data_IF_717136454685
#
_entry.id   IF_717136454685
#
_cell.length_a   1.000
_cell.length_b   1.000
_cell.length_c   1.000
_cell.angle_alpha   90.00
_cell.angle_beta   90.00
_cell.angle_gamma   90.00
#
_symmetry.space_group_name_H-M   'P 1'
#
loop_
_entity.id
_entity.type
_entity.pdbx_description
1 polymer ?
#
# COMPACT_ATOMS: atom_id res chain seq x y z
N UNK A 1 -17.88 -24.75 -17.86
CA UNK A 1 -16.55 -24.63 -16.98
C UNK A 1 -16.75 -22.82 -16.61
N UNK A 2 -16.36 -22.68 -15.15
CA UNK A 2 -17.08 -21.68 -15.00
C UNK A 2 -15.75 -20.64 -14.88
N UNK A 3 -15.55 -19.66 -15.22
CA UNK A 3 -14.30 -18.50 -15.41
C UNK A 3 -14.49 -17.22 -14.27
N UNK A 4 -13.53 -17.63 -13.10
CA UNK A 4 -13.63 -17.07 -11.71
C UNK A 4 -12.69 -15.73 -12.65
N UNK A 5 -13.73 -14.63 -12.88
CA UNK A 5 -12.82 -13.26 -13.24
C UNK A 5 -12.39 -12.95 -11.79
N UNK A 6 -10.91 -12.71 -11.99
CA UNK A 6 -10.07 -12.29 -11.34
C UNK A 6 -10.40 -10.30 -11.24
N UNK A 7 -10.88 -9.50 -10.28
CA UNK A 7 -10.52 -7.87 -10.20
C UNK A 7 -8.95 -7.68 -9.87
N UNK A 8 -8.59 -7.35 -11.22
CA UNK A 8 -7.53 -6.34 -10.75
C UNK A 8 -7.34 -5.35 -10.33
N UNK A 9 -6.81 -4.87 -8.93
CA UNK A 9 -6.82 -3.54 -8.39
C UNK A 9 -5.11 -3.15 -8.77
N UNK A 10 -5.45 -1.47 -9.03
CA UNK A 10 -3.97 -1.00 -9.46
C UNK A 10 -3.80 0.05 -8.30
N UNK A 11 -3.18 0.66 -7.95
CA UNK A 11 -3.15 1.56 -6.85
C UNK A 11 -1.37 2.22 -6.96
N UNK A 12 -1.50 3.84 -7.31
CA UNK A 12 -0.27 4.72 -6.98
C UNK A 12 0.51 4.75 -5.47
N UNK A 13 1.64 4.54 -6.14
CA UNK A 13 2.92 4.69 -5.02
C UNK A 13 3.51 5.36 -5.39
N UNK A 14 4.03 6.74 -4.22
CA UNK A 14 4.72 7.96 -4.41
C UNK A 14 6.13 7.19 -3.38
N UNK A 15 6.89 7.06 -4.00
CA UNK A 15 8.58 6.74 -3.70
C UNK A 15 9.28 7.95 -3.56
N UNK A 16 9.58 8.80 -2.66
CA UNK A 16 10.36 9.61 -2.23
C UNK A 16 11.66 9.46 -1.33
N UNK A 17 12.70 9.50 -2.00
CA UNK A 17 13.96 9.32 -1.37
C UNK A 17 14.16 10.26 0.19
N UNK A 18 14.87 9.22 0.71
CA UNK A 18 15.14 9.89 2.35
C UNK A 18 16.53 10.72 2.43
N UNK A 19 16.73 11.80 3.23
CA UNK A 19 17.79 12.16 3.58
C UNK A 19 18.66 11.74 4.06
N UNK A 20 18.81 10.41 4.07
CA UNK A 20 20.28 9.70 4.80
C UNK A 20 20.37 8.52 3.78
N UNK A 21 19.43 8.06 3.37
CA UNK A 21 19.31 6.91 2.30
C UNK A 21 17.75 6.02 2.50
N UNK A 22 17.55 5.42 1.55
CA UNK A 22 16.27 4.63 1.13
C UNK A 22 15.38 5.48 0.57
N UNK A 23 14.21 5.01 0.96
CA UNK A 23 12.57 5.53 -0.36
C UNK A 23 11.86 5.65 0.97
N UNK A 24 10.62 7.18 1.42
CA UNK A 24 9.72 7.01 1.84
C UNK A 24 8.76 6.46 0.95
N UNK A 25 7.50 5.58 0.92
CA UNK A 25 6.92 5.44 0.40
C UNK A 25 5.20 6.19 0.65
N UNK A 26 4.24 6.30 0.02
CA UNK A 26 3.04 6.82 0.74
C UNK A 26 1.90 6.55 -0.86
N UNK A 27 1.02 6.09 -0.19
CA UNK A 27 -0.22 6.40 -1.39
C UNK A 27 -1.30 7.11 -1.10
N UNK A 28 -1.58 8.09 -2.33
CA UNK A 28 -2.51 8.55 -2.52
C UNK A 28 -3.50 8.68 -1.63
N UNK A 29 -4.15 7.64 -2.60
CA UNK A 29 -5.46 7.30 -2.12
C UNK A 29 -5.71 6.55 -0.63
N UNK A 30 -4.38 6.78 -0.01
CA UNK A 30 -4.98 5.62 1.52
C UNK A 30 -3.99 6.55 2.49
N UNK A 31 -4.02 7.90 2.74
CA UNK A 31 -3.52 8.77 4.17
C UNK A 31 -3.26 8.07 4.99
N UNK A 32 -2.09 8.45 5.40
CA UNK A 32 -2.07 6.65 6.44
C UNK A 32 -0.95 5.41 6.46
N UNK A 33 -1.17 5.48 5.43
CA UNK A 33 -0.71 4.12 4.90
C UNK A 33 1.03 4.63 4.12
N UNK A 34 1.92 4.39 4.99
CA UNK A 34 3.06 4.69 5.00
C UNK A 34 3.77 3.46 5.44
N UNK A 35 5.07 3.61 4.45
CA UNK A 35 6.56 2.41 4.58
C UNK A 35 7.78 2.99 4.13
N UNK A 36 8.74 2.61 4.45
CA UNK A 36 9.91 2.82 4.44
C UNK A 36 10.69 1.36 4.30
N UNK A 37 11.94 1.64 2.78
CA UNK A 37 12.84 0.50 2.78
C UNK A 37 14.26 0.99 2.35
N UNK A 38 15.02 0.40 2.29
CA UNK A 38 16.54 1.18 2.93
C UNK A 38 17.34 0.96 0.97
N UNK A 39 16.50 0.24 0.43
CA UNK A 39 16.83 0.62 -0.88
C UNK A 39 15.40 0.71 -2.10
N UNK A 40 15.68 0.61 -3.41
CA UNK A 40 14.09 0.64 -4.14
C UNK A 40 13.16 -0.26 -4.15
N UNK A 41 14.32 -1.86 -4.42
CA UNK A 41 13.43 -3.21 -3.96
C UNK A 41 12.67 -3.30 -2.57
N UNK A 42 13.41 -2.84 -1.67
CA UNK A 42 12.92 -2.95 -0.28
C UNK A 42 11.52 -2.09 0.08
N UNK A 43 11.85 -0.72 -0.61
CA UNK A 43 10.74 -0.20 -0.53
C UNK A 43 9.53 -0.50 -1.46
N UNK A 44 9.78 -0.84 -2.60
CA UNK A 44 8.80 -1.90 -3.56
C UNK A 44 8.16 -2.67 -2.56
N UNK A 45 8.96 -3.83 -2.05
CA UNK A 45 8.43 -5.04 -1.26
C UNK A 45 7.76 -4.44 -0.46
N UNK A 46 7.65 -3.77 0.44
CA UNK A 46 7.35 -2.99 1.59
C UNK A 46 5.98 -2.23 1.35
N UNK A 47 5.98 -1.51 0.25
CA UNK A 47 5.01 -1.25 -0.31
C UNK A 47 3.60 -1.66 -0.27
N UNK A 48 4.15 -2.77 -1.29
CA UNK A 48 3.19 -3.93 -1.74
C UNK A 48 2.52 -4.52 -0.22
N UNK A 49 3.48 -5.20 1.00
CA UNK A 49 3.10 -5.48 2.10
C UNK A 49 1.73 -4.72 2.69
N UNK A 50 2.39 -3.37 2.82
CA UNK A 50 1.92 -2.22 3.78
C UNK A 50 0.13 -1.82 3.08
N UNK A 51 0.14 -2.35 1.85
CA UNK A 51 -1.18 -1.55 1.14
C UNK A 51 -2.20 -2.60 1.32
N UNK A 52 -1.45 -3.75 0.97
CA UNK A 52 -1.90 -5.39 1.42
C UNK A 52 -2.77 -5.46 2.42
N UNK A 53 -2.03 -5.18 3.80
CA UNK A 53 -2.29 -4.74 5.17
C UNK A 53 -3.47 -4.04 5.32
N UNK A 54 -3.33 -2.65 4.74
CA UNK A 54 -4.50 -1.67 5.08
C UNK A 54 -5.69 -2.01 3.78
N UNK A 55 -5.72 -2.52 2.84
CA UNK A 55 -7.09 -3.60 2.45
C UNK A 55 -7.38 -4.76 3.27
N UNK A 56 -6.90 -5.28 3.53
CA UNK A 56 -7.50 -5.97 4.79
C UNK A 56 -7.93 -5.88 6.03
N UNK A 57 -7.06 -4.45 6.52
CA UNK A 57 -8.01 -3.70 7.52
C UNK A 57 -9.39 -3.41 7.35
N UNK A 58 -9.19 -2.45 5.89
CA UNK A 58 -10.53 -1.97 5.60
C UNK A 58 -11.95 -2.78 5.20
N UNK A 59 -11.08 -4.52 4.61
CA UNK A 59 -12.33 -5.16 4.70
C UNK A 59 -13.27 -6.06 5.88
N UNK A 60 -12.12 -6.17 6.75
CA UNK A 60 -12.24 -6.49 8.02
C UNK A 60 -12.89 -5.25 9.18
N UNK A 61 -12.11 -4.19 9.43
CA UNK A 61 -13.34 -3.08 9.43
C UNK A 61 -14.28 -2.61 8.36
N UNK A 62 -15.36 -3.36 8.66
CA UNK A 62 -16.47 -2.60 7.33
C UNK A 62 -16.69 -1.17 8.42
N UNK A 63 -16.58 -0.12 7.65
CA UNK A 63 -16.89 1.07 8.46
C UNK A 63 -17.26 1.81 9.79
N UNK A 64 -15.92 2.03 10.21
CA UNK A 64 -15.49 2.66 11.36
C UNK A 64 -14.65 4.10 11.67
N UNK A 65 -15.06 4.66 10.36
CA UNK A 65 -14.18 5.88 10.28
C UNK A 65 -14.96 7.23 9.98
N UNK A 66 -16.58 7.23 9.78
CA UNK A 66 -17.27 7.80 9.51
C UNK A 66 -18.81 8.33 10.70
N UNK A 67 -18.72 8.05 11.94
CA UNK A 67 -19.30 8.12 12.81
C UNK A 67 -18.94 8.91 13.97
#
# INVERSE_FOLDING_TARGET
>A
MNKKSQKILSYNAIFTPNEQKGFNVSFPDFPGCVTFGNSFEDAKRYAREALELWIEELNQNKVFFFK
#
